data_IF_919034403734
#
_entry.id   IF_919034403734
#
_cell.length_a   1.000
_cell.length_b   1.000
_cell.length_c   1.000
_cell.angle_alpha   90.00
_cell.angle_beta   90.00
_cell.angle_gamma   90.00
#
_symmetry.space_group_name_H-M   'P 1'
#
loop_
_entity.id
_entity.type
_entity.pdbx_description
1 polymer ?
#
# COMPACT_ATOMS: atom_id res chain seq x y z
N UNK A 1 -17.24 -1.86 -10.28
CA UNK A 1 -15.92 -2.60 -10.37
C UNK A 1 -15.00 -1.84 -11.80
N UNK A 2 -13.73 -2.24 -11.04
CA UNK A 2 -12.86 -1.83 -12.58
C UNK A 2 -11.89 -0.63 -11.70
N UNK A 3 -11.89 -0.03 -10.52
CA UNK A 3 -10.88 0.59 -9.48
C UNK A 3 -9.76 -0.22 -8.98
N UNK A 4 -10.03 -1.07 -8.72
CA UNK A 4 -8.88 -2.33 -8.56
C UNK A 4 -8.06 -2.34 -9.00
N UNK A 5 -8.45 -2.86 -10.20
CA UNK A 5 -7.77 -3.38 -11.27
C UNK A 5 -7.00 -1.93 -12.09
N UNK A 6 -7.37 -0.94 -11.84
CA UNK A 6 -6.74 0.37 -12.06
C UNK A 6 -5.91 0.84 -11.58
N UNK A 7 -5.89 0.56 -10.12
CA UNK A 7 -4.65 0.83 -8.94
C UNK A 7 -3.98 -0.41 -9.09
N UNK A 8 -4.04 -1.78 -9.31
CA UNK A 8 -3.16 -2.83 -9.75
C UNK A 8 -2.29 -2.63 -10.64
N UNK A 9 -2.94 -2.23 -12.10
CA UNK A 9 -2.19 -1.62 -13.08
C UNK A 9 -1.11 -0.36 -12.78
N UNK A 10 -1.69 0.56 -12.47
CA UNK A 10 -0.88 2.02 -11.85
C UNK A 10 0.71 1.90 -11.27
N UNK A 11 0.40 0.98 -10.16
CA UNK A 11 1.41 0.93 -9.25
C UNK A 11 2.11 -0.54 -9.26
N UNK A 12 1.44 -1.30 -10.39
CA UNK A 12 2.23 -2.91 -10.66
C UNK A 12 2.40 -3.69 -9.69
N UNK A 13 1.11 -3.68 -8.44
CA UNK A 13 0.95 -4.61 -7.64
C UNK A 13 -0.10 -5.19 -8.04
N UNK A 14 -0.31 -6.44 -7.01
CA UNK A 14 -1.76 -6.99 -6.73
C UNK A 14 -2.57 -6.83 -5.57
N UNK A 15 -3.52 -6.19 -5.04
CA UNK A 15 -4.48 -5.59 -4.29
C UNK A 15 -5.58 -7.24 -4.08
N UNK A 16 -5.36 -7.80 -2.58
CA UNK A 16 -6.14 -8.87 -2.02
C UNK A 16 -7.06 -8.22 -1.84
N UNK A 17 -8.32 -8.99 -2.05
CA UNK A 17 -10.12 -8.18 -1.11
C UNK A 17 -9.86 -8.12 0.26
N UNK A 18 -9.02 -9.10 1.12
CA UNK A 18 -8.54 -8.92 2.27
C UNK A 18 -7.92 -7.26 2.46
N UNK A 19 -6.97 -6.71 1.59
CA UNK A 19 -6.09 -5.30 2.04
C UNK A 19 -7.52 -3.99 1.96
N UNK A 20 -8.94 -4.04 0.87
CA UNK A 20 -9.26 -3.44 0.82
C UNK A 20 -10.49 -3.60 2.03
N UNK A 21 -10.66 -4.50 2.66
CA UNK A 21 -11.86 -4.55 3.74
C UNK A 21 -10.91 -4.06 4.47
N UNK A 22 -9.34 -4.43 4.84
CA UNK A 22 -8.72 -3.67 6.01
C UNK A 22 -8.30 -2.25 5.77
N UNK A 23 -8.14 -1.52 4.79
CA UNK A 23 -8.19 -0.21 4.28
C UNK A 23 -9.35 0.57 4.53
N UNK A 24 -10.78 -0.13 4.25
CA UNK A 24 -12.12 0.39 4.93
C UNK A 24 -12.32 0.49 6.08
N UNK A 25 -11.74 -0.81 6.54
CA UNK A 25 -11.36 -0.93 8.52
C UNK A 25 -11.14 -0.10 9.18
N UNK A 26 -9.30 0.59 8.80
CA UNK A 26 -8.78 0.91 9.05
C UNK A 26 -8.97 2.79 8.90
N UNK A 27 -9.05 2.97 8.03
CA UNK A 27 -9.35 4.37 7.38
C UNK A 27 -10.36 4.69 8.50
N UNK A 28 -11.59 3.90 8.38
CA UNK A 28 -12.71 4.53 9.38
C UNK A 28 -12.04 4.33 10.72
N UNK A 29 -11.66 3.81 11.09
CA UNK A 29 -11.12 3.84 12.45
C UNK A 29 -10.03 5.14 12.71
N UNK A 30 -8.93 5.33 12.00
CA UNK A 30 -8.34 5.95 12.85
C UNK A 30 -8.04 7.51 11.60
N UNK A 31 -8.54 7.52 9.95
CA UNK A 31 -8.99 8.87 9.71
C UNK A 31 -10.24 9.60 10.04
N UNK A 32 -10.52 10.39 10.90
CA UNK A 32 -11.91 11.11 11.12
C UNK A 32 -12.23 12.02 10.79
N UNK A 33 -11.30 12.69 10.20
CA UNK A 33 -11.80 14.08 9.15
C UNK A 33 -12.00 14.24 7.72
N UNK A 34 -11.89 12.62 6.87
CA UNK A 34 -12.56 11.90 5.89
C UNK A 34 -13.67 10.89 5.98
N UNK A 35 -14.34 10.91 4.57
CA UNK A 35 -15.66 10.23 4.93
C UNK A 35 -14.89 9.04 3.52
N UNK A 36 -15.61 7.81 4.39
CA UNK A 36 -15.95 6.79 3.10
C UNK A 36 -16.01 7.19 1.85
N UNK A 37 -15.94 6.52 0.75
CA UNK A 37 -14.90 5.64 0.09
C UNK A 37 -13.20 6.08 -0.15
N UNK A 38 -13.25 7.50 0.07
CA UNK A 38 -12.14 8.10 -0.23
C UNK A 38 -11.21 8.19 0.26
N UNK A 39 -11.00 7.93 1.58
CA UNK A 39 -10.39 8.13 2.67
C UNK A 39 -9.37 6.12 2.94
N UNK A 40 -10.46 5.40 2.21
CA UNK A 40 -10.05 4.16 1.94
C UNK A 40 -8.94 4.24 0.23
N UNK A 41 -9.44 4.33 -0.28
CA UNK A 41 -9.19 4.46 -1.81
C UNK A 41 -7.63 5.20 -1.49
N UNK A 42 -7.63 6.49 -0.74
CA UNK A 42 -5.69 6.77 -0.33
C UNK A 42 -5.01 6.22 0.17
N UNK A 43 -5.41 4.94 1.49
CA UNK A 43 -4.83 3.90 2.42
C UNK A 43 -4.13 3.09 1.17
N UNK A 44 -4.94 2.72 0.66
CA UNK A 44 -4.88 1.54 -0.64
C UNK A 44 -3.76 2.05 -1.55
N UNK A 45 -3.96 3.38 -2.06
CA UNK A 45 -2.35 4.44 -3.13
C UNK A 45 -1.78 4.00 -2.43
N UNK A 46 -1.57 4.72 -1.21
CA UNK A 46 -0.39 4.85 -0.99
C UNK A 46 0.31 3.73 -0.26
N UNK A 47 -0.23 2.19 0.05
CA UNK A 47 0.15 1.35 0.10
C UNK A 47 0.57 0.46 -1.05
N UNK A 48 -0.39 0.87 -1.99
CA UNK A 48 0.65 0.00 -3.10
C UNK A 48 1.85 0.46 -3.55
N UNK A 49 2.15 2.09 -3.65
CA UNK A 49 3.01 3.04 -3.34
C UNK A 49 4.35 2.48 -3.24
N UNK A 50 4.20 2.31 -1.59
CA UNK A 50 5.21 1.81 -0.79
C UNK A 50 5.68 0.53 -1.02
N UNK A 51 4.66 -0.36 -1.75
CA UNK A 51 5.06 -1.61 -1.78
C UNK A 51 5.91 -1.02 -3.10
N UNK A 52 5.43 -1.44 -3.91
CA UNK A 52 6.12 -0.50 -5.55
C UNK A 52 7.46 0.04 -5.02
N UNK A 53 7.79 1.00 -4.37
CA UNK A 53 9.34 1.55 -4.39
C UNK A 53 9.92 0.12 -3.03
N UNK A 54 9.17 -0.27 -2.44
CA UNK A 54 10.41 -1.90 -1.74
C UNK A 54 10.46 -2.34 -3.19
N UNK A 55 9.90 -3.09 -4.04
CA UNK A 55 10.32 -4.03 -4.76
C UNK A 55 11.53 -3.52 -5.92
N UNK A 56 11.23 -2.34 -6.09
CA UNK A 56 12.45 -1.41 -6.73
C UNK A 56 13.64 -1.44 -6.25
N UNK A 57 13.63 -1.59 -4.83
CA UNK A 57 14.80 -1.44 -3.95
C UNK A 57 15.32 -2.77 -3.83
N UNK A 58 16.30 -2.57 -3.35
CA UNK A 58 17.42 -3.61 -2.64
C UNK A 58 16.59 -3.97 -1.07
N UNK A 59 16.54 -5.38 -1.26
CA UNK A 59 15.81 -5.89 0.09
C UNK A 59 16.41 -5.14 0.98
N UNK A 60 15.41 -4.61 2.09
CA UNK A 60 16.04 -4.07 3.80
C UNK A 60 16.83 -4.90 4.37
N UNK A 61 16.44 -6.28 4.28
CA UNK A 61 17.60 -7.19 5.08
C UNK A 61 18.67 -7.30 4.55
N UNK A 62 18.78 -6.94 3.13
CA UNK A 62 20.55 -6.94 2.35
C UNK A 62 20.98 -5.34 2.41
N UNK A 63 20.07 -4.81 2.75
CA UNK A 63 20.52 -3.85 2.99
C UNK A 63 21.32 -3.26 4.39
N UNK A 64 20.75 -3.45 5.37
CA UNK A 64 20.84 -4.06 6.78
C UNK A 64 21.80 -4.98 6.78
N UNK A 65 22.54 -6.06 6.07
CA UNK A 65 23.76 -6.81 5.96
C UNK A 65 25.03 -5.76 5.87
N UNK A 66 24.63 -4.93 4.54
CA UNK A 66 25.68 -3.94 3.71
C UNK A 66 26.07 -3.12 5.11
N UNK A 67 25.30 -2.82 5.79
CA UNK A 67 25.39 -1.23 6.49
C UNK A 67 26.16 -2.42 8.08
N UNK A 68 26.39 -3.49 8.12
CA UNK A 68 27.03 -4.04 9.34
C UNK A 68 28.22 -4.25 9.06
N UNK A 69 27.88 -4.88 7.67
CA UNK A 69 29.98 -4.81 6.85
C UNK A 69 30.82 -3.64 7.39
N UNK A 70 30.06 -2.11 6.88
CA UNK A 70 31.05 -1.09 7.01
C UNK A 70 31.40 -0.75 8.56
#
# INVERSE_FOLDING_TARGET
RGLKEKYEQHHKVRISDSALVAAATLSNRYIADRFLPDKAIDLVDEAASRLRMQVDSKPEALDEIDRRIM
#
